data_IF_409584365817
#
_entry.id   IF_409584365817
#
_cell.length_a   1.000
_cell.length_b   1.000
_cell.length_c   1.000
_cell.angle_alpha   90.00
_cell.angle_beta   90.00
_cell.angle_gamma   90.00
#
_symmetry.space_group_name_H-M   'P 1'
#
loop_
_entity.id
_entity.type
_entity.pdbx_description
1 polymer ?
#
# COMPACT_ATOMS: atom_id res chain seq x y z
N UNK A 1 -8.93 -12.86 8.02
CA UNK A 1 -7.81 -12.94 6.71
C UNK A 1 -6.64 -14.31 7.30
N UNK A 2 -6.34 -15.26 6.57
CA UNK A 2 -5.69 -16.67 6.25
C UNK A 2 -4.25 -15.85 6.64
N UNK A 3 -3.01 -16.41 6.95
CA UNK A 3 -1.74 -15.95 7.41
C UNK A 3 -0.89 -15.49 6.40
N UNK A 4 -1.16 -15.99 5.26
CA UNK A 4 -0.71 -16.00 3.89
C UNK A 4 -0.69 -14.72 2.70
N UNK A 5 -2.51 -14.36 3.56
CA UNK A 5 -3.15 -13.11 2.80
C UNK A 5 -2.46 -12.07 3.51
N UNK A 6 -2.24 -12.03 4.79
CA UNK A 6 -1.83 -11.09 5.53
C UNK A 6 -0.46 -10.88 5.15
N UNK A 7 0.28 -11.45 5.32
CA UNK A 7 2.00 -11.40 4.90
C UNK A 7 2.02 -10.88 3.75
N UNK A 8 0.72 -11.72 2.42
CA UNK A 8 0.97 -10.75 0.69
C UNK A 8 1.03 -9.03 1.29
N UNK A 9 -0.49 -9.05 1.74
CA UNK A 9 -0.78 -7.63 2.02
C UNK A 9 0.39 -6.56 3.03
N UNK A 10 0.85 -7.03 3.87
CA UNK A 10 2.31 -6.62 4.59
C UNK A 10 3.13 -5.89 3.83
N UNK A 11 3.33 -7.21 2.82
CA UNK A 11 4.93 -7.02 1.98
C UNK A 11 4.50 -6.44 0.86
N UNK A 12 3.18 -6.32 0.28
CA UNK A 12 2.56 -5.46 -1.38
C UNK A 12 2.36 -3.73 -0.32
N UNK A 13 2.18 -3.69 0.79
CA UNK A 13 2.12 -2.52 1.57
C UNK A 13 3.95 -1.74 1.59
N UNK A 14 4.42 -2.18 1.92
CA UNK A 14 5.94 -2.13 2.51
C UNK A 14 6.68 -1.32 0.96
N UNK A 15 6.20 -2.29 -0.45
CA UNK A 15 6.75 -2.05 -1.34
C UNK A 15 6.22 -0.82 -2.25
N UNK A 16 4.78 -0.75 -2.03
CA UNK A 16 3.99 0.46 -2.43
C UNK A 16 4.26 1.57 -1.62
N UNK A 17 4.40 1.79 -0.39
CA UNK A 17 5.22 2.60 -0.05
C UNK A 17 6.70 3.58 -0.19
N UNK A 18 7.84 2.37 0.03
CA UNK A 18 8.61 2.13 -0.73
C UNK A 18 8.99 3.24 -1.90
N UNK A 19 7.77 2.31 -2.68
CA UNK A 19 8.09 2.69 -3.88
C UNK A 19 7.60 4.74 -4.26
N UNK A 20 6.43 4.71 -3.50
CA UNK A 20 5.80 6.16 -3.57
C UNK A 20 7.31 6.94 -2.90
N UNK A 21 7.83 6.73 -2.11
CA UNK A 21 8.74 7.57 -1.05
C UNK A 21 9.96 7.82 -2.05
N UNK A 22 10.47 6.44 -2.85
CA UNK A 22 11.57 6.42 -3.94
C UNK A 22 11.29 7.40 -4.56
N UNK A 23 9.86 7.38 -5.60
CA UNK A 23 9.52 8.43 -6.30
C UNK A 23 9.75 9.63 -5.74
N UNK A 24 8.92 10.19 -4.29
CA UNK A 24 8.96 11.35 -4.16
C UNK A 24 10.07 12.13 -3.65
N UNK A 25 11.31 11.28 -3.39
CA UNK A 25 13.20 11.66 -3.53
C UNK A 25 13.79 12.10 -5.02
N UNK A 26 12.89 11.46 -6.21
CA UNK A 26 13.11 11.37 -7.48
C UNK A 26 12.70 12.48 -8.09
N UNK A 27 11.62 13.28 -7.60
CA UNK A 27 10.81 14.68 -8.25
C UNK A 27 9.97 13.93 -8.84
N UNK A 28 9.37 12.71 -9.29
CA UNK A 28 8.70 11.89 -10.19
C UNK A 28 6.84 12.04 -9.05
N UNK A 29 6.30 13.42 -9.48
CA UNK A 29 5.25 13.30 -8.80
C UNK A 29 4.40 12.64 -9.23
N UNK A 30 4.22 12.27 -10.54
CA UNK A 30 3.21 11.53 -11.29
C UNK A 30 3.42 9.78 -10.61
N UNK A 31 4.50 9.48 -11.04
CA UNK A 31 4.65 8.13 -10.02
C UNK A 31 4.62 8.36 -9.10
N UNK A 32 4.86 8.90 -7.77
CA UNK A 32 4.93 8.84 -6.58
C UNK A 32 2.94 8.83 -6.21
N UNK A 33 2.36 9.78 -6.94
CA UNK A 33 0.86 9.49 -6.99
C UNK A 33 0.12 8.26 -7.49
N UNK A 34 0.79 7.58 -8.11
CA UNK A 34 0.26 6.70 -8.57
C UNK A 34 -0.04 5.29 -7.24
N UNK A 35 1.12 5.66 -6.16
CA UNK A 35 0.66 5.03 -5.08
C UNK A 35 -0.53 4.58 -4.69
N UNK A 36 -1.05 6.21 -4.49
CA UNK A 36 -2.53 6.38 -3.60
C UNK A 36 -3.85 5.35 -4.20
N UNK A 37 -4.12 5.06 -4.99
CA UNK A 37 -5.14 4.09 -5.42
C UNK A 37 -4.71 2.49 -4.30
N UNK A 38 -3.87 2.76 -4.57
CA UNK A 38 -3.54 0.83 -4.09
C UNK A 38 -3.06 0.96 -3.06
N UNK A 39 -2.65 2.52 -2.22
CA UNK A 39 -2.76 2.63 -0.60
C UNK A 39 -4.48 2.65 -0.03
N UNK A 40 -5.24 2.95 -1.30
CA UNK A 40 -6.82 3.37 -0.89
C UNK A 40 -7.22 1.85 -1.02
N UNK A 41 -7.04 1.21 -1.46
CA UNK A 41 -7.13 -0.31 -2.01
C UNK A 41 -7.09 -0.58 -0.80
N UNK A 42 -5.55 -0.96 -0.12
CA UNK A 42 -5.20 -1.57 1.00
C UNK A 42 -5.82 -0.85 2.02
N UNK A 43 -6.56 -0.10 2.29
CA UNK A 43 -6.68 0.64 3.55
C UNK A 43 -8.60 0.17 3.60
N UNK A 44 -9.39 -0.05 2.37
CA UNK A 44 -10.65 -0.62 2.57
C UNK A 44 -10.50 -2.00 2.65
N UNK A 45 -9.80 -2.67 1.91
CA UNK A 45 -9.68 -3.97 2.06
C UNK A 45 -9.17 -4.39 3.33
N UNK A 46 -8.08 -3.84 4.37
CA UNK A 46 -8.17 -3.84 5.76
C UNK A 46 -9.33 -3.97 6.58
N UNK A 47 -10.05 -2.71 6.61
CA UNK A 47 -10.62 -1.82 7.56
C UNK A 47 -12.10 -2.66 7.89
N UNK A 48 -12.53 -3.99 7.33
CA UNK A 48 -13.52 -4.78 8.02
C UNK A 48 -13.04 -5.24 9.04
N UNK A 49 -11.90 -6.15 8.75
CA UNK A 49 -11.09 -6.77 9.59
C UNK A 49 -10.37 -6.40 11.03
N UNK A 50 -10.77 -4.82 11.33
CA UNK A 50 -10.47 -3.94 12.10
C UNK A 50 -11.49 -3.83 13.22
N UNK A 51 -12.51 -4.09 12.98
CA UNK A 51 -14.05 -3.84 13.97
C UNK A 51 -14.19 -5.35 14.60
N UNK A 52 -13.72 -6.25 13.74
CA UNK A 52 -13.92 -7.44 14.40
C UNK A 52 -13.07 -7.77 15.76
#
# INVERSE_FOLDING_TARGET
MNKAAALFIIFFTLAVVGFGTWQLYAGNLVAAFSSFPFLLIIYIFIKPFHKQ
#
